data_IF_191473357522
#
_entry.id   IF_191473357522
#
_cell.length_a   1.000
_cell.length_b   1.000
_cell.length_c   1.000
_cell.angle_alpha   90.00
_cell.angle_beta   90.00
_cell.angle_gamma   90.00
#
_symmetry.space_group_name_H-M   'P 1'
#
loop_
_entity.id
_entity.type
_entity.pdbx_description
1 polymer ?
#
# COMPACT_ATOMS: atom_id res chain seq x y z
N UNK A 1 -0.74 -0.38 30.25
CA UNK A 1 -0.90 -0.39 28.83
C UNK A 1 -0.55 -1.25 27.88
N UNK A 2 -1.59 -1.90 27.10
CA UNK A 2 -1.20 -3.13 26.41
C UNK A 2 0.00 -2.05 25.28
N UNK A 3 1.40 -2.31 25.12
CA UNK A 3 2.11 -2.11 23.84
C UNK A 3 2.15 -2.63 22.85
N UNK A 4 1.47 -2.01 22.24
CA UNK A 4 1.29 -2.58 20.63
C UNK A 4 2.14 -2.34 19.81
N UNK A 5 2.38 -2.79 18.57
CA UNK A 5 3.64 -1.94 17.80
C UNK A 5 3.70 -1.12 16.60
N UNK A 6 2.42 -0.29 17.31
CA UNK A 6 2.33 1.51 16.73
C UNK A 6 1.93 1.00 15.06
N UNK A 7 1.02 -0.23 14.90
CA UNK A 7 1.19 -0.75 13.43
C UNK A 7 -0.07 -0.93 13.16
N UNK A 8 -0.49 -1.66 11.92
CA UNK A 8 -1.95 -2.30 11.25
C UNK A 8 -2.27 -3.89 11.88
N UNK A 9 -1.01 -4.20 12.13
CA UNK A 9 -1.12 -5.49 12.63
C UNK A 9 -1.54 -5.54 14.43
N UNK A 10 -1.44 -4.35 14.94
CA UNK A 10 -2.26 -4.09 16.40
C UNK A 10 -3.84 -4.29 16.60
N UNK A 11 -4.52 -4.03 15.30
CA UNK A 11 -6.15 -5.23 14.81
C UNK A 11 -5.47 -6.67 14.94
N UNK A 12 -6.27 -7.09 15.89
CA UNK A 12 -6.20 -8.48 15.77
C UNK A 12 -6.74 -9.21 14.72
N UNK A 13 -6.28 -10.44 14.25
CA UNK A 13 -6.90 -11.15 12.71
C UNK A 13 -6.29 -10.59 11.70
N UNK A 14 -5.66 -9.40 11.61
CA UNK A 14 -4.90 -9.06 10.08
C UNK A 14 -3.34 -9.03 10.13
N UNK A 15 -2.81 -9.52 8.93
CA UNK A 15 -1.42 -9.64 9.07
C UNK A 15 -0.79 -9.09 7.69
N UNK A 16 0.31 -8.68 7.67
CA UNK A 16 0.80 -7.56 6.91
C UNK A 16 2.38 -8.76 6.39
N UNK A 17 2.19 -8.66 5.09
CA UNK A 17 3.58 -9.72 4.44
C UNK A 17 3.94 -8.22 3.28
N UNK A 18 5.39 -8.47 3.05
CA UNK A 18 6.56 -7.69 1.72
C UNK A 18 6.48 -8.78 0.61
N UNK A 19 6.66 -8.23 -0.33
CA UNK A 19 8.00 -9.08 -1.22
C UNK A 19 8.02 -7.48 -1.76
N UNK A 20 9.69 -7.74 -1.47
CA UNK A 20 10.41 -6.42 -1.92
C UNK A 20 11.98 -6.84 -2.97
N UNK A 21 11.91 -6.02 -4.05
CA UNK A 21 12.97 -6.47 -5.18
C UNK A 21 13.95 -4.99 -5.19
N UNK A 22 14.87 -4.87 -4.48
CA UNK A 22 15.79 -3.65 -3.94
C UNK A 22 16.41 -3.05 -5.04
N UNK A 23 17.13 -3.97 -6.30
CA UNK A 23 17.54 -3.52 -6.94
C UNK A 23 16.71 -3.14 -8.04
N UNK A 24 15.54 -3.45 -8.36
CA UNK A 24 15.00 -3.09 -9.53
C UNK A 24 13.59 -1.92 -8.52
N UNK A 25 14.11 -1.37 -7.49
CA UNK A 25 13.32 -0.70 -6.76
C UNK A 25 11.94 -0.62 -6.78
N UNK A 26 11.18 -1.97 -6.66
CA UNK A 26 9.49 -2.17 -6.52
C UNK A 26 9.32 -3.19 -5.82
N UNK A 27 7.82 -3.52 -5.24
CA UNK A 27 7.76 -4.25 -4.33
C UNK A 27 5.73 -4.62 -4.75
N UNK A 28 5.69 -5.78 -3.44
CA UNK A 28 4.05 -5.20 -3.55
C UNK A 28 4.16 -5.94 -1.73
N UNK A 29 2.76 -5.12 -1.42
CA UNK A 29 2.83 -5.46 0.13
C UNK A 29 1.31 -5.64 0.11
N UNK A 30 1.18 -6.98 1.39
CA UNK A 30 -0.32 -7.61 1.00
C UNK A 30 -1.15 -7.60 2.81
N UNK A 31 -2.33 -6.90 3.32
CA UNK A 31 -2.38 -7.36 4.39
C UNK A 31 -3.71 -8.04 4.04
N UNK A 32 -3.41 -9.30 4.66
CA UNK A 32 -4.81 -10.75 4.80
C UNK A 32 -5.75 -10.31 5.91
N UNK A 33 -6.61 -10.36 5.79
CA UNK A 33 -7.62 -11.19 6.73
C UNK A 33 -8.12 -11.98 6.16
N UNK A 34 -7.98 -13.46 6.71
CA UNK A 34 -8.13 -14.96 6.44
C UNK A 34 -9.86 -14.79 6.83
N UNK A 35 -10.27 -14.21 7.75
CA UNK A 35 -11.19 -14.88 7.87
C UNK A 35 -12.61 -13.79 7.84
N UNK A 36 -11.96 -12.60 6.48
CA UNK A 36 -12.93 -11.60 6.09
C UNK A 36 -13.24 -10.57 7.16
N UNK A 37 -12.70 -9.11 6.72
CA UNK A 37 -13.06 -8.09 6.80
C UNK A 37 -13.73 -7.08 6.12
N UNK A 38 -14.79 -6.49 7.01
CA UNK A 38 -15.94 -5.37 6.03
C UNK A 38 -15.04 -4.82 5.60
N UNK A 39 -15.35 -4.27 4.17
CA UNK A 39 -14.63 -2.84 3.48
C UNK A 39 -15.30 -2.08 2.72
N UNK A 40 -14.39 -1.08 2.53
CA UNK A 40 -15.28 -0.21 1.11
C UNK A 40 -13.64 0.77 0.99
N UNK A 41 -14.14 1.61 -0.26
CA UNK A 41 -13.08 2.03 -1.00
C UNK A 41 -13.14 3.52 -1.30
N UNK A 42 -12.46 4.60 -1.11
CA UNK A 42 -12.92 5.53 -1.63
C UNK A 42 -11.27 6.14 -2.43
N UNK A 43 -12.03 6.96 -4.26
CA UNK A 43 -10.54 7.09 -5.10
C UNK A 43 -10.90 8.29 -5.61
N UNK A 44 -9.48 8.49 -4.83
CA UNK A 44 -9.52 10.45 -5.38
C UNK A 44 -8.83 11.17 -6.55
N UNK A 45 -7.43 10.09 -6.79
CA UNK A 45 -6.50 10.63 -7.69
C UNK A 45 -6.95 10.46 -9.08
N UNK A 46 -6.53 11.32 -10.29
CA UNK A 46 -7.17 11.45 -11.68
C UNK A 46 -6.51 10.16 -12.43
N UNK A 47 -5.35 9.50 -12.02
CA UNK A 47 -5.29 8.13 -12.91
C UNK A 47 -4.76 7.27 -11.82
N UNK A 48 -6.36 6.29 -11.55
CA UNK A 48 -6.40 5.27 -10.48
C UNK A 48 -5.39 4.39 -11.41
N UNK A 49 -5.51 3.11 -11.11
CA UNK A 49 -4.74 2.03 -10.93
C UNK A 49 -5.78 0.89 -10.34
N UNK A 50 -6.43 0.07 -10.44
CA UNK A 50 -7.16 -0.50 -9.46
C UNK A 50 -7.78 -1.90 -9.90
N UNK A 51 -7.90 -3.27 -9.29
CA UNK A 51 -8.99 -4.04 -9.21
C UNK A 51 -9.56 -4.62 -8.56
N UNK A 52 -10.98 -5.00 -8.76
CA UNK A 52 -11.92 -5.63 -7.80
C UNK A 52 -12.68 -4.52 -6.93
N UNK A 53 -12.60 -3.60 -6.98
CA UNK A 53 -12.63 -2.22 -5.89
C UNK A 53 -14.14 -2.67 -6.07
N UNK A 54 -14.91 -2.17 -7.67
CA UNK A 54 -16.27 -2.26 -7.45
C UNK A 54 -17.41 -2.77 -6.85
N UNK A 55 -16.39 -4.23 -6.25
CA UNK A 55 -17.63 -5.16 -5.25
C UNK A 55 -17.53 -4.70 -3.68
N UNK A 56 -16.85 -3.42 -3.65
CA UNK A 56 -16.75 -2.77 -2.60
C UNK A 56 -17.97 -1.55 -2.34
N UNK A 57 -18.74 -1.71 -3.01
CA UNK A 57 -20.02 -0.55 -3.49
C UNK A 57 -21.11 -1.40 -2.27
N UNK A 58 -21.52 -0.49 -1.28
CA UNK A 58 -22.51 -0.74 0.06
C UNK A 58 -23.83 -1.56 -0.94
N UNK A 59 -23.96 -1.39 -2.01
CA UNK A 59 -25.20 -2.07 -2.62
C UNK A 59 -24.76 -3.79 -3.65
N UNK A 60 -23.60 -3.98 -3.29
CA UNK A 60 -23.12 -4.66 -3.54
C UNK A 60 -23.12 -6.21 -2.85
N UNK A 61 -23.27 -7.58 -3.72
CA UNK A 61 -23.37 -8.93 -2.04
C UNK A 61 -22.10 -9.44 -1.30
N UNK A 62 -21.43 -8.72 -2.12
CA UNK A 62 -19.66 -9.00 -1.16
C UNK A 62 -19.52 -8.00 -0.09
N UNK A 63 -19.62 -8.58 1.17
CA UNK A 63 -19.47 -7.75 2.21
C UNK A 63 -17.95 -7.86 3.08
N UNK A 64 -17.55 -8.48 2.64
CA UNK A 64 -16.31 -8.63 3.03
C UNK A 64 -15.17 -9.85 2.26
N UNK A 65 -14.34 -8.76 2.38
CA UNK A 65 -12.69 -9.13 1.53
C UNK A 65 -11.62 -9.88 2.10
N UNK A 66 -10.81 -10.73 1.73
CA UNK A 66 -10.34 -11.57 2.43
C UNK A 66 -8.35 -11.26 2.40
N UNK A 67 -7.77 -10.05 1.64
CA UNK A 67 -7.01 -9.30 1.67
C UNK A 67 -6.76 -8.29 0.99
N UNK A 68 -6.13 -7.20 1.12
CA UNK A 68 -6.27 -6.04 0.05
C UNK A 68 -4.34 -5.96 -0.38
N UNK A 69 -4.34 -5.50 -1.38
CA UNK A 69 -2.97 -5.64 -2.11
C UNK A 69 -2.78 -4.43 -2.74
N UNK A 70 -1.42 -3.49 -2.22
CA UNK A 70 -0.73 -2.54 -2.78
C UNK A 70 0.29 -2.84 -3.51
N UNK A 71 0.80 -2.40 -4.66
CA UNK A 71 1.67 -2.44 -5.31
C UNK A 71 2.46 -1.72 -6.24
N UNK A 72 3.31 -1.81 -6.59
CA UNK A 72 4.35 -0.95 -7.42
C UNK A 72 4.30 -1.79 -9.10
N UNK A 73 4.66 -1.35 -9.89
CA UNK A 73 4.78 -1.60 -11.21
C UNK A 73 3.45 -1.45 -12.22
N UNK A 74 2.98 -0.08 -11.43
CA UNK A 74 2.01 0.62 -12.15
C UNK A 74 0.68 -0.48 -12.66
N UNK A 75 0.15 -0.23 -13.50
CA UNK A 75 -1.12 -1.32 -13.53
C UNK A 75 -0.60 -3.40 -14.02
N UNK A 76 0.56 -3.25 -14.37
CA UNK A 76 0.95 -4.41 -14.95
C UNK A 76 1.24 -5.19 -12.96
N UNK A 77 1.60 -4.20 -11.77
CA UNK A 77 1.45 -4.90 -10.95
C UNK A 77 0.16 -5.27 -10.14
N UNK A 78 -0.92 -5.25 -10.61
CA UNK A 78 -2.26 -5.99 -10.44
C UNK A 78 -2.28 -7.30 -10.78
N UNK A 79 -1.31 -7.92 -11.88
CA UNK A 79 -0.77 -8.95 -11.83
C UNK A 79 -0.62 -10.16 -10.55
N UNK A 80 -0.03 -9.12 -9.56
CA UNK A 80 0.28 -9.75 -8.37
C UNK A 80 -1.01 -10.45 -7.57
N UNK A 81 -2.14 -9.75 -7.66
CA UNK A 81 -3.03 -9.91 -6.96
C UNK A 81 -3.74 -11.69 -7.34
N UNK A 82 -3.09 -12.09 -8.34
CA UNK A 82 -3.50 -13.94 -8.69
C UNK A 82 -2.68 -14.37 -8.05
N UNK A 83 -1.65 -14.29 -7.14
CA UNK A 83 -0.42 -14.57 -6.43
C UNK A 83 -1.37 -14.67 -5.14
N UNK A 84 -2.12 -13.32 -4.44
CA UNK A 84 -2.55 -13.54 -3.71
C UNK A 84 -3.93 -14.50 -3.69
N UNK A 85 -4.79 -14.04 -4.47
CA UNK A 85 -5.88 -15.28 -5.16
C UNK A 85 -5.63 -16.65 -4.52
N UNK A 86 -4.06 -17.09 -5.09
CA UNK A 86 -3.82 -18.67 -5.22
C UNK A 86 -3.46 -19.02 -3.75
N UNK A 87 -2.72 -18.11 -3.13
CA UNK A 87 -2.16 -18.23 -1.67
C UNK A 87 -4.02 -18.65 -0.88
N UNK A 88 -4.85 -17.72 -0.91
CA UNK A 88 -5.60 -17.79 -0.35
C UNK A 88 -7.02 -19.10 -0.46
N UNK A 89 -7.18 -19.31 -1.46
CA UNK A 89 -7.60 -20.39 -1.78
C UNK A 89 -7.22 -21.78 -1.78
N UNK A 90 -5.41 -21.72 -1.72
CA UNK A 90 -5.15 -23.31 -1.69
C UNK A 90 -5.06 -23.29 0.27
N UNK A 91 -5.23 -21.80 1.04
CA UNK A 91 -5.56 -22.22 2.66
C UNK A 91 -7.36 -22.52 3.18
N UNK A 92 -7.93 -22.29 1.62
CA UNK A 92 -9.33 -22.39 2.05
C UNK A 92 -9.92 -21.24 2.29
N UNK A 93 -9.61 -20.17 1.97
CA UNK A 93 -9.81 -18.78 2.66
C UNK A 93 -11.03 -18.51 1.10
N UNK A 94 -11.91 -17.70 1.34
CA UNK A 94 -13.21 -16.99 0.42
C UNK A 94 -14.53 -17.14 0.72
N UNK A 95 -15.07 -15.75 -0.37
CA UNK A 95 -16.42 -16.33 -0.18
C UNK A 95 -16.84 -17.36 -0.92
N UNK A 96 -17.90 -18.10 0.34
CA UNK A 96 -18.32 -19.68 -0.16
C UNK A 96 -19.59 -19.19 -1.18
N UNK A 97 -19.27 -19.81 -2.44
CA UNK A 97 -20.09 -19.91 -3.58
C UNK A 97 -21.34 -21.21 -3.48
N UNK A 98 -20.86 -22.33 -2.88
CA UNK A 98 -21.44 -23.32 -2.80
C UNK A 98 -20.96 -24.22 -3.52
N UNK A 99 -19.97 -24.57 -4.46
CA UNK A 99 -19.17 -25.01 -5.40
C UNK A 99 -17.77 -24.46 -4.90
N UNK A 100 -17.14 -23.57 -4.46
CA UNK A 100 -15.77 -23.26 -4.53
C UNK A 100 -16.08 -21.93 -2.96
N UNK A 101 -14.70 -21.64 -2.76
CA UNK A 101 -14.17 -20.52 -2.51
C UNK A 101 -13.73 -19.68 -2.88
N UNK A 102 -14.28 -18.41 -3.05
CA UNK A 102 -13.95 -17.20 -3.99
C UNK A 102 -12.84 -15.87 -3.21
N UNK A 103 -11.33 -15.89 -3.17
CA UNK A 103 -10.98 -15.56 -2.60
C UNK A 103 -11.36 -13.98 -3.09
N UNK A 104 -11.59 -12.51 -2.17
CA UNK A 104 -12.03 -11.56 -2.59
C UNK A 104 -10.81 -10.51 -2.23
N UNK A 105 -10.10 -10.34 -3.16
CA UNK A 105 -8.93 -9.44 -3.41
C UNK A 105 -8.55 -8.25 -3.85
N UNK A 106 -9.38 -7.02 -3.45
CA UNK A 106 -9.41 -5.55 -4.02
C UNK A 106 -7.77 -5.31 -4.23
N UNK A 107 -7.19 -4.36 -5.22
CA UNK A 107 -5.70 -3.89 -5.28
C UNK A 107 -6.16 -2.63 -5.76
N UNK A 108 -4.52 -1.90 -5.30
CA UNK A 108 -4.31 -0.67 -6.04
C UNK A 108 -2.84 -0.60 -6.20
N UNK A 109 -2.47 0.35 -7.14
CA UNK A 109 -1.08 0.30 -7.69
C UNK A 109 -0.64 1.92 -7.33
N UNK A 110 0.74 2.01 -7.31
CA UNK A 110 1.39 3.20 -7.79
C UNK A 110 2.49 2.89 -8.99
N UNK A 111 3.30 4.11 -9.13
CA UNK A 111 3.80 3.84 -10.05
C UNK A 111 4.94 4.03 -9.64
N UNK A 112 6.05 3.43 -10.02
CA UNK A 112 7.55 3.38 -9.77
C UNK A 112 8.33 2.46 -10.59
N UNK A 113 7.97 2.35 -12.07
CA UNK A 113 8.18 2.32 -13.48
C UNK A 113 9.96 3.30 -13.69
N UNK A 114 9.69 4.42 -13.25
CA UNK A 114 11.18 5.31 -13.32
C UNK A 114 11.68 5.65 -12.14
N UNK A 115 11.90 4.78 -11.11
CA UNK A 115 12.22 5.04 -10.04
C UNK A 115 13.40 4.02 -10.18
N UNK A 116 13.30 2.87 -10.84
CA UNK A 116 14.25 1.39 -11.11
C UNK A 116 14.06 0.90 -12.16
N UNK A 117 14.31 -0.87 -12.00
CA UNK A 117 14.24 -1.48 -13.96
C UNK A 117 12.87 -1.19 -14.15
N UNK A 118 12.22 -0.79 -15.32
CA UNK A 118 10.77 -0.76 -15.32
C UNK A 118 10.23 -2.51 -16.26
N UNK A 119 11.05 -2.92 -16.59
CA UNK A 119 10.84 -4.32 -16.92
C UNK A 119 11.49 -5.81 -15.79
N UNK A 120 11.38 -5.44 -14.25
CA UNK A 120 11.06 -6.21 -13.18
C UNK A 120 10.19 -5.51 -12.39
N UNK A 121 8.55 -6.33 -12.20
CA UNK A 121 7.57 -5.67 -11.70
C UNK A 121 7.01 -6.85 -10.71
N UNK A 122 6.59 -6.68 -9.91
CA UNK A 122 5.38 -7.52 -9.43
C UNK A 122 4.35 -8.39 -9.78
N UNK A 123 4.50 -9.68 -9.71
CA UNK A 123 4.01 -10.26 -10.66
C UNK A 123 3.13 -11.63 -9.68
N UNK A 124 2.23 -12.77 -10.41
CA UNK A 124 1.86 -13.61 -9.49
C UNK A 124 3.16 -14.35 -7.98
N UNK A 125 3.72 -14.75 -8.70
CA UNK A 125 4.76 -14.75 -7.75
C UNK A 125 5.46 -14.21 -6.54
N UNK A 126 5.18 -12.61 -6.91
CA UNK A 126 5.39 -12.09 -5.93
C UNK A 126 3.97 -11.51 -4.59
N UNK A 127 3.26 -11.25 -5.64
CA UNK A 127 1.87 -11.39 -4.66
C UNK A 127 1.39 -12.68 -3.42
N UNK A 128 2.01 -13.93 -4.21
CA UNK A 128 1.88 -15.05 -3.34
C UNK A 128 3.26 -15.41 -2.41
N UNK A 129 4.39 -14.95 -2.71
CA UNK A 129 5.68 -15.17 -1.81
C UNK A 129 4.97 -13.30 -0.62
N UNK A 130 4.91 -12.33 -0.86
CA UNK A 130 4.01 -11.47 0.28
C UNK A 130 3.04 -12.11 0.90
N UNK A 131 2.00 -13.23 0.71
CA UNK A 131 1.30 -13.55 1.62
C UNK A 131 1.51 -14.51 2.07
N UNK A 132 2.84 -15.08 1.79
CA UNK A 132 3.78 -16.10 2.79
C UNK A 132 4.56 -15.34 3.50
N UNK A 133 5.30 -14.08 3.53
CA UNK A 133 6.10 -13.56 4.74
C UNK A 133 4.67 -12.81 5.27
N UNK A 134 3.52 -12.39 5.28
CA UNK A 134 2.26 -12.30 6.37
C UNK A 134 2.71 -12.54 7.51
N UNK A 135 2.55 -11.82 8.27
CA UNK A 135 2.56 -12.13 9.99
C UNK A 135 1.89 -10.97 10.77
N UNK A 136 1.52 -11.36 12.09
CA UNK A 136 0.62 -10.82 13.21
C UNK A 136 1.79 -9.79 13.82
N UNK A 137 2.79 -9.63 13.98
CA UNK A 137 4.55 -9.11 14.25
C UNK A 137 3.70 -7.41 13.92
N UNK A 138 5.09 -6.77 14.41
CA UNK A 138 5.55 -6.02 13.72
C UNK A 138 5.49 -5.12 12.16
N UNK A 139 5.01 -4.45 11.66
CA UNK A 139 4.95 -4.28 10.11
C UNK A 139 6.72 -3.22 9.77
N UNK A 140 7.12 -3.54 9.11
CA UNK A 140 8.41 -3.68 8.37
C UNK A 140 7.73 -1.86 7.82
N UNK A 141 8.44 -0.80 7.96
CA UNK A 141 8.28 0.64 7.35
C UNK A 141 9.64 1.08 6.51
N UNK A 142 9.69 2.09 5.20
CA UNK A 142 10.45 2.53 4.14
C UNK A 142 10.75 1.82 3.61
N UNK A 143 11.53 1.20 3.11
CA UNK A 143 11.64 1.26 1.40
C UNK A 143 11.56 -0.59 1.18
N UNK A 144 10.27 -1.21 1.71
CA UNK A 144 9.70 -2.67 1.36
C UNK A 144 8.29 -2.49 1.08
N UNK A 145 8.42 -3.64 -0.06
CA UNK A 145 6.69 -3.99 -0.41
C UNK A 145 6.66 -3.00 -1.42
N UNK A 146 5.47 -2.37 -1.21
CA UNK A 146 4.63 -1.44 -2.16
C UNK A 146 5.93 0.29 -2.40
N UNK A 147 5.98 0.65 -0.59
CA UNK A 147 7.41 1.39 -0.36
C UNK A 147 8.75 1.45 -1.36
N UNK A 148 8.83 0.03 -1.59
CA UNK A 148 10.46 0.17 -2.32
C UNK A 148 10.80 0.80 -3.41
N UNK A 149 9.97 1.30 -3.95
CA UNK A 149 9.85 2.06 -5.30
C UNK A 149 9.44 3.66 -5.30
N UNK A 150 8.40 3.56 -4.08
CA UNK A 150 7.97 4.85 -3.59
C UNK A 150 8.75 6.50 -3.71
N UNK A 151 8.76 7.44 -4.32
CA UNK A 151 9.00 8.89 -4.47
C UNK A 151 7.99 9.74 -3.74
N UNK A 152 8.52 10.97 -3.82
CA UNK A 152 7.30 12.07 -3.07
C UNK A 152 8.09 13.38 -3.83
N UNK A 153 7.71 14.37 -4.13
CA UNK A 153 7.78 15.71 -4.36
C UNK A 153 8.47 15.62 -5.79
N UNK A 154 7.32 15.38 -6.54
CA UNK A 154 8.00 14.99 -8.25
C UNK A 154 7.86 16.18 -9.25
N UNK A 155 7.54 17.22 -8.68
CA UNK A 155 7.27 18.78 -9.54
C UNK A 155 8.01 19.08 -9.93
N UNK A 156 9.47 18.85 -9.68
CA UNK A 156 10.79 19.41 -10.44
C UNK A 156 11.88 18.05 -11.21
N UNK A 157 10.49 17.17 -11.22
CA UNK A 157 10.80 15.88 -12.41
C UNK A 157 11.83 15.02 -10.75
N UNK A 158 11.64 13.63 -11.69
CA UNK A 158 11.98 12.78 -10.85
C UNK A 158 13.30 12.51 -9.78
N UNK A 159 14.64 13.28 -10.43
CA UNK A 159 15.76 13.25 -10.20
C UNK A 159 15.68 14.46 -8.65
N UNK A 160 14.79 15.33 -8.92
CA UNK A 160 14.35 16.13 -7.58
C UNK A 160 13.45 15.56 -6.26
N UNK A 161 13.00 14.50 -7.05
CA UNK A 161 12.37 13.61 -5.59
C UNK A 161 12.80 13.26 -4.74
N UNK A 162 12.44 13.14 -3.58
CA UNK A 162 12.72 12.30 -1.80
C UNK A 162 11.90 10.87 -2.05
N UNK A 163 12.69 10.17 -1.75
CA UNK A 163 11.76 8.72 -1.32
C UNK A 163 11.06 8.96 -0.23
N UNK A 164 9.76 8.23 -0.64
CA UNK A 164 8.81 7.75 0.42
C UNK A 164 8.96 6.79 1.08
N UNK A 165 8.05 5.71 1.03
CA UNK A 165 8.09 4.75 1.23
C UNK A 165 6.40 4.09 1.75
N UNK A 166 6.96 2.65 2.54
CA UNK A 166 5.48 2.32 3.20
C UNK A 166 5.69 2.93 4.80
N UNK A 167 4.33 3.40 5.51
CA UNK A 167 4.32 3.67 7.19
C UNK A 167 3.05 2.87 7.52
N UNK A 168 3.18 3.30 8.85
CA UNK A 168 2.34 2.28 9.72
C UNK A 168 2.24 2.90 11.06
N UNK A 169 0.47 3.66 11.60
CA UNK A 169 0.37 3.38 12.78
C UNK A 169 -0.27 3.29 13.31
N UNK A 170 -0.63 2.73 14.65
CA UNK A 170 -2.15 2.98 15.28
C UNK A 170 -2.50 3.73 16.67
N UNK A 171 -3.33 3.53 16.85
CA UNK A 171 -4.45 4.36 18.50
C UNK A 171 -5.49 3.54 18.52
N UNK A 172 -5.30 3.54 20.35
CA UNK A 172 -6.30 2.86 21.14
C UNK A 172 -7.31 4.21 21.15
N UNK A 173 -8.76 4.16 21.37
CA UNK A 173 -9.42 4.90 21.53
C UNK A 173 -10.55 4.43 22.15
N UNK A 174 -10.62 4.54 23.86
CA UNK A 174 -11.01 3.79 24.62
C UNK A 174 -10.30 2.28 24.74
N UNK A 175 -10.91 1.42 25.78
CA UNK A 175 -10.80 0.34 25.59
C UNK A 175 -10.56 -0.53 24.46
N UNK A 176 -11.73 -0.53 23.94
CA UNK A 176 -11.81 -1.51 22.66
C UNK A 176 -11.90 -1.49 21.62
N UNK A 177 -11.62 0.13 20.95
CA UNK A 177 -11.52 0.20 20.19
C UNK A 177 -10.07 0.38 19.09
N UNK A 178 -9.46 0.06 18.31
CA UNK A 178 -8.16 0.12 17.46
C UNK A 178 -8.48 0.68 16.27
N UNK A 179 -7.80 1.90 16.19
CA UNK A 179 -7.73 2.42 14.81
C UNK A 179 -6.29 2.33 14.38
N UNK A 180 -5.66 1.66 12.87
CA UNK A 180 -4.57 1.23 12.42
C UNK A 180 -4.75 1.99 10.93
N UNK A 181 -3.53 2.47 10.88
CA UNK A 181 -3.39 2.89 8.93
C UNK A 181 -2.12 2.24 8.70
N UNK A 182 -1.85 1.69 6.86
CA UNK A 182 -0.80 1.27 6.49
C UNK A 182 -0.54 2.06 4.89
N UNK A 183 0.13 2.81 5.23
CA UNK A 183 0.04 3.54 3.67
C UNK A 183 1.62 3.21 2.86
N UNK A 184 1.38 3.83 1.58
CA UNK A 184 2.36 3.40 0.76
C UNK A 184 2.65 4.72 -0.28
N UNK A 185 3.07 5.56 0.45
CA UNK A 185 3.68 7.12 0.16
C UNK A 185 4.12 7.53 -1.62
N UNK A 186 3.49 8.16 -2.54
CA UNK A 186 4.60 7.78 -3.91
C UNK A 186 3.77 9.17 -5.02
N UNK A 187 3.90 9.84 -3.60
CA UNK A 187 2.90 11.53 -3.83
C UNK A 187 3.74 12.17 -4.97
N UNK A 188 2.82 13.16 -5.84
CA UNK A 188 3.49 14.00 -6.48
C UNK A 188 3.88 14.92 -5.83
N UNK A 189 2.75 15.38 -4.68
CA UNK A 189 3.24 16.62 -3.47
C UNK A 189 4.70 16.27 -2.58
N UNK A 190 4.32 17.24 -1.66
CA UNK A 190 5.63 16.99 -0.35
C UNK A 190 4.32 16.37 0.58
N UNK A 191 5.31 15.54 1.70
CA UNK A 191 5.13 15.53 3.27
C UNK A 191 5.26 16.31 3.65
N UNK A 192 4.58 16.65 4.46
CA UNK A 192 4.14 17.97 5.90
C UNK A 192 3.78 17.46 6.93
N UNK A 193 4.66 17.85 7.69
CA UNK A 193 4.66 17.65 9.64
C UNK A 193 3.19 18.45 9.87
N UNK A 194 1.84 18.15 10.11
CA UNK A 194 0.90 18.93 10.61
C UNK A 194 0.91 20.10 11.77
N UNK A 195 2.04 19.73 12.69
CA UNK A 195 2.38 20.63 14.19
C UNK A 195 3.21 21.59 13.51
N UNK A 196 3.88 21.37 12.79
CA UNK A 196 4.98 22.66 12.44
C UNK A 196 5.35 23.70 11.24
N UNK A 197 4.18 22.52 10.48
CA UNK A 197 3.81 23.32 8.95
C UNK A 197 5.20 23.18 8.34
N UNK A 198 5.83 22.35 8.60
CA UNK A 198 7.42 21.95 7.50
C UNK A 198 7.28 21.01 6.80
N UNK A 199 7.71 21.05 5.84
CA UNK A 199 8.37 20.48 4.53
C UNK A 199 9.17 19.26 5.12
N UNK A 200 8.95 17.85 5.44
CA UNK A 200 9.64 16.87 6.04
C UNK A 200 10.13 16.13 4.62
N UNK A 201 9.73 15.82 3.80
CA UNK A 201 10.12 15.58 2.39
C UNK A 201 9.03 16.38 1.27
N UNK A 202 9.97 16.29 -0.19
CA UNK A 202 9.21 16.97 -0.93
C UNK A 202 10.57 16.95 -2.18
N UNK A 203 10.26 17.53 -2.78
CA UNK A 203 11.32 18.15 -4.18
C UNK A 203 12.53 18.76 -3.84
N UNK A 204 13.76 18.48 -3.93
CA UNK A 204 14.98 18.59 -3.34
C UNK A 204 15.31 20.11 -4.11
N UNK A 205 15.99 21.02 -3.56
CA UNK A 205 16.67 22.10 -4.03
C UNK A 205 18.11 21.90 -3.88
N UNK A 206 19.02 22.50 -4.53
CA UNK A 206 20.59 22.29 -5.03
C UNK A 206 20.76 22.51 -3.78
N UNK A 207 20.13 23.49 -2.27
CA UNK A 207 21.01 23.97 -1.01
C UNK A 207 20.66 22.69 -0.48
N UNK A 208 19.85 21.48 -0.84
CA UNK A 208 19.28 20.72 0.17
C UNK A 208 18.14 20.30 0.94
N UNK A 209 17.66 22.13 0.71
CA UNK A 209 16.19 22.32 1.09
C UNK A 209 15.22 21.37 0.06
N UNK A 210 13.78 21.98 0.97
CA UNK A 210 12.77 21.31 -0.30
C UNK A 210 11.84 22.69 -0.29
N UNK A 211 11.71 22.08 -1.61
CA UNK A 211 10.56 23.58 -2.18
C UNK A 211 9.11 23.44 -1.82
N UNK A 212 8.99 24.78 -1.83
CA UNK A 212 7.99 24.86 -1.41
C UNK A 212 6.45 24.63 -2.38
N UNK A 213 5.28 24.03 -2.06
CA UNK A 213 4.09 23.73 -2.96
C UNK A 213 3.44 24.87 -3.56
N UNK A 214 3.60 25.99 -2.75
CA UNK A 214 2.94 27.32 -3.26
C UNK A 214 3.95 28.26 -4.43
N UNK A 215 4.83 27.75 -4.16
CA UNK A 215 6.28 28.55 -5.06
C UNK A 215 6.32 28.18 -6.41
N UNK A 216 5.58 26.82 -6.35
CA UNK A 216 6.03 25.96 -7.34
C UNK A 216 4.49 26.13 -8.74
N UNK A 217 3.48 27.12 -8.13
CA UNK A 217 2.31 26.92 -8.56
C UNK A 217 2.04 28.22 -9.38
N UNK A 218 3.11 29.23 -8.92
CA UNK A 218 2.93 30.57 -9.34
C UNK A 218 4.01 30.82 -10.63
N UNK A 219 4.68 30.15 -10.89
CA UNK A 219 5.62 29.87 -12.25
C UNK A 219 4.87 29.19 -13.57
N UNK A 220 3.38 28.88 -13.15
CA UNK A 220 2.92 28.29 -14.40
C UNK A 220 1.63 29.30 -15.01
#
# INVERSE_FOLDING_TARGET
MKTGHNSLTDIPGLRVGHWTHTEAATGCTVILCPEGAVAGVDVRGGAPGTREIALLDPVCTVERVNAVLLTGGSAFGLAAADGVVRWLEEHGYGFDVGVAKVPIVPAAVLFDLATGNPNVRPDASAGYAACQAASAGTVAEGNVGAGTGATVGKMLGLDRASKGGLGTASRHIGQDLIVAALVAVNAIGSVIDPATQRIIAGARLDDGSFAHPRQMTENH
#
